data_IF_472199329898
#
_entry.id   IF_472199329898
#
_cell.length_a   1.000
_cell.length_b   1.000
_cell.length_c   1.000
_cell.angle_alpha   90.00
_cell.angle_beta   90.00
_cell.angle_gamma   90.00
#
_symmetry.space_group_name_H-M   'P 1'
#
loop_
_entity.id
_entity.type
_entity.pdbx_description
1 polymer ?
2 non-polymer ?
3 non-polymer ?
4 non-polymer ?
5 water ?
#
# COMPACT_ATOMS: atom_id res chain seq x y z
N UNK A 5 -6.75 23.08 1.99
CA UNK A 5 -5.64 22.14 2.00
C UNK A 5 -4.46 22.72 2.78
N UNK A 6 -4.56 22.71 4.11
CA UNK A 6 -3.48 23.15 4.98
C UNK A 6 -2.51 21.98 5.16
N UNK A 7 -1.31 22.11 4.61
CA UNK A 7 -0.32 21.04 4.63
C UNK A 7 0.61 21.22 5.82
N UNK A 8 1.00 20.11 6.42
CA UNK A 8 1.88 20.12 7.58
C UNK A 8 2.81 18.91 7.50
N UNK A 9 4.07 19.13 7.87
CA UNK A 9 5.06 18.06 7.90
C UNK A 9 5.04 17.44 9.29
N UNK A 10 4.79 16.14 9.36
CA UNK A 10 4.68 15.43 10.63
C UNK A 10 5.99 14.77 11.05
N UNK A 11 6.84 14.42 10.08
CA UNK A 11 8.10 13.74 10.39
C UNK A 11 9.03 13.86 9.20
N UNK A 12 10.32 13.92 9.49
CA UNK A 12 11.38 14.02 8.49
C UNK A 12 12.46 12.99 8.78
N UNK A 13 13.44 12.89 7.89
CA UNK A 13 14.56 11.97 8.05
C UNK A 13 14.08 10.52 8.08
N UNK A 14 12.98 10.23 7.39
CA UNK A 14 12.51 8.86 7.24
C UNK A 14 13.21 8.24 6.04
N UNK A 15 13.52 6.94 6.13
CA UNK A 15 14.33 6.25 5.12
C UNK A 15 13.38 5.54 4.15
N UNK A 16 12.85 6.31 3.21
CA UNK A 16 11.85 5.90 2.22
C UNK A 16 10.58 5.46 2.93
N UNK A 17 9.81 6.41 3.44
CA UNK A 17 8.55 6.06 4.11
C UNK A 17 7.53 5.47 3.14
N UNK A 18 6.70 4.57 3.68
CA UNK A 18 5.62 3.94 2.92
C UNK A 18 4.64 3.34 3.91
N UNK A 19 3.57 2.73 3.38
CA UNK A 19 2.59 2.00 4.15
C UNK A 19 2.11 2.67 5.41
N UNK A 20 1.65 3.92 5.31
CA UNK A 20 1.13 4.60 6.52
C UNK A 20 -0.17 3.98 6.97
N UNK A 21 -0.28 3.74 8.29
CA UNK A 21 -1.51 3.31 8.93
C UNK A 21 -1.81 4.31 10.04
N UNK A 22 -2.94 5.01 9.94
CA UNK A 22 -3.25 6.13 10.82
C UNK A 22 -4.15 5.59 11.91
N UNK A 23 -3.65 5.61 13.12
CA UNK A 23 -4.35 5.04 14.26
C UNK A 23 -5.47 5.97 14.72
N UNK A 24 -6.40 5.47 15.54
CA UNK A 24 -7.50 6.34 16.00
C UNK A 24 -7.03 7.60 16.73
N UNK A 25 -5.90 7.55 17.44
CA UNK A 25 -5.41 8.71 18.17
C UNK A 25 -4.62 9.68 17.31
N UNK A 26 -4.51 9.41 16.02
CA UNK A 26 -3.75 10.26 15.12
C UNK A 26 -2.27 9.94 15.03
N UNK A 27 -1.78 8.99 15.81
CA UNK A 27 -0.44 8.47 15.57
C UNK A 27 -0.43 7.67 14.26
N UNK A 28 0.75 7.57 13.65
CA UNK A 28 0.91 6.86 12.38
C UNK A 28 1.99 5.81 12.54
N UNK A 29 1.65 4.56 12.21
CA UNK A 29 2.63 3.48 12.08
C UNK A 29 2.89 3.30 10.60
N UNK A 30 4.16 3.31 10.21
CA UNK A 30 4.51 3.23 8.79
C UNK A 30 5.79 2.43 8.64
N UNK A 31 6.11 2.09 7.39
CA UNK A 31 7.33 1.35 7.11
C UNK A 31 8.36 2.32 6.57
N UNK A 32 9.63 2.06 6.88
CA UNK A 32 10.78 2.70 6.26
C UNK A 32 11.47 1.61 5.45
N UNK A 33 11.28 1.61 4.12
CA UNK A 33 11.76 0.51 3.31
C UNK A 33 13.28 0.42 3.41
N UNK A 34 13.96 1.57 3.29
CA UNK A 34 15.42 1.59 3.24
C UNK A 34 16.04 1.27 4.60
N UNK A 35 15.37 1.66 5.69
CA UNK A 35 15.86 1.34 7.03
C UNK A 35 15.33 0.03 7.55
N UNK A 36 14.48 -0.66 6.78
CA UNK A 36 13.97 -1.99 7.09
C UNK A 36 13.36 -2.03 8.50
N UNK A 37 12.39 -1.16 8.73
CA UNK A 37 11.79 -1.12 10.04
C UNK A 37 10.37 -0.58 9.94
N UNK A 38 9.62 -0.86 11.00
CA UNK A 38 8.29 -0.30 11.24
C UNK A 38 8.44 0.77 12.30
N UNK A 39 7.92 1.96 12.02
CA UNK A 39 8.14 3.14 12.85
C UNK A 39 6.82 3.78 13.25
N UNK A 40 6.75 4.29 14.48
CA UNK A 40 5.59 4.97 15.00
C UNK A 40 5.90 6.46 15.11
N UNK A 41 5.04 7.29 14.53
CA UNK A 41 5.18 8.74 14.57
C UNK A 41 4.02 9.29 15.37
N UNK A 42 4.31 10.02 16.41
CA UNK A 42 3.32 10.58 17.30
C UNK A 42 3.01 12.03 16.94
N UNK A 43 1.80 12.51 17.27
CA UNK A 43 1.47 13.92 16.97
C UNK A 43 2.30 14.92 17.75
N UNK A 44 2.85 14.56 18.92
CA UNK A 44 3.74 15.49 19.62
C UNK A 44 5.12 15.56 18.99
N UNK A 45 5.33 14.97 17.81
CA UNK A 45 6.55 15.05 17.07
C UNK A 45 7.48 13.85 17.23
N UNK A 46 7.41 13.18 18.38
CA UNK A 46 8.33 12.10 18.67
C UNK A 46 8.11 10.92 17.72
N UNK A 47 9.16 10.13 17.55
CA UNK A 47 9.14 8.92 16.73
C UNK A 47 9.77 7.78 17.52
N UNK A 48 9.25 6.57 17.34
CA UNK A 48 9.86 5.38 17.94
C UNK A 48 9.84 4.27 16.90
N UNK A 49 10.89 3.44 16.94
CA UNK A 49 10.96 2.27 16.10
C UNK A 49 10.17 1.16 16.78
N UNK A 50 9.16 0.64 16.09
CA UNK A 50 8.34 -0.43 16.65
C UNK A 50 9.03 -1.78 16.48
N UNK A 51 9.64 -2.01 15.32
CA UNK A 51 10.22 -3.31 15.02
C UNK A 51 11.17 -3.17 13.83
N UNK A 52 12.22 -3.99 13.84
CA UNK A 52 13.05 -4.17 12.67
C UNK A 52 12.46 -5.29 11.83
N UNK A 53 12.30 -5.05 10.54
CA UNK A 53 11.68 -6.01 9.63
C UNK A 53 12.66 -6.22 8.48
N UNK A 54 13.53 -7.22 8.56
CA UNK A 54 14.57 -7.37 7.54
C UNK A 54 14.01 -7.54 6.15
N UNK A 55 14.69 -6.93 5.18
CA UNK A 55 14.30 -7.08 3.80
C UNK A 55 13.81 -5.81 3.17
N UNK A 56 12.52 -5.78 2.79
CA UNK A 56 11.92 -4.61 2.20
C UNK A 56 10.48 -4.42 2.59
N UNK A 57 10.25 -4.09 3.87
CA UNK A 57 8.87 -3.78 4.31
C UNK A 57 8.28 -2.64 3.47
N UNK A 58 7.18 -2.92 2.79
CA UNK A 58 6.67 -2.09 1.71
C UNK A 58 5.26 -1.54 1.95
N UNK A 59 4.41 -2.27 2.65
CA UNK A 59 3.06 -1.81 2.91
C UNK A 59 2.61 -2.43 4.21
N UNK A 60 1.61 -1.80 4.83
CA UNK A 60 1.15 -2.22 6.14
C UNK A 60 -0.36 -2.05 6.26
N UNK A 61 -0.95 -2.91 7.10
CA UNK A 61 -2.37 -2.82 7.41
C UNK A 61 -2.62 -3.51 8.74
N UNK A 62 -3.42 -2.88 9.60
CA UNK A 62 -3.77 -3.47 10.87
C UNK A 62 -4.77 -4.61 10.66
N UNK A 63 -4.52 -5.73 11.33
CA UNK A 63 -5.31 -6.90 11.15
C UNK A 63 -6.30 -7.16 12.26
N UNK A 64 -7.16 -8.16 12.04
CA UNK A 64 -8.19 -8.48 13.05
C UNK A 64 -7.61 -8.97 14.36
N UNK A 65 -6.38 -9.43 14.36
CA UNK A 65 -5.71 -9.88 15.57
C UNK A 65 -4.99 -8.74 16.28
N UNK A 66 -5.14 -7.52 15.78
CA UNK A 66 -4.45 -6.38 16.34
C UNK A 66 -2.97 -6.30 16.02
N UNK A 67 -2.47 -7.17 15.16
CA UNK A 67 -1.10 -7.11 14.70
C UNK A 67 -1.03 -6.37 13.36
N UNK A 68 0.15 -5.88 13.04
CA UNK A 68 0.37 -5.11 11.82
C UNK A 68 0.87 -6.08 10.74
N UNK A 69 0.07 -6.26 9.70
CA UNK A 69 0.46 -7.11 8.58
C UNK A 69 1.29 -6.29 7.60
N UNK A 70 2.30 -6.92 7.03
CA UNK A 70 3.34 -6.27 6.23
C UNK A 70 3.49 -7.02 4.92
N UNK A 71 3.54 -6.26 3.82
CA UNK A 71 4.05 -6.75 2.55
C UNK A 71 5.55 -6.52 2.55
N UNK A 72 6.33 -7.60 2.46
CA UNK A 72 7.79 -7.50 2.40
C UNK A 72 8.23 -7.85 0.98
N UNK A 73 8.80 -6.87 0.28
CA UNK A 73 9.19 -7.11 -1.10
C UNK A 73 10.54 -7.81 -1.23
N UNK A 74 11.18 -8.15 -0.11
CA UNK A 74 12.43 -8.89 -0.13
C UNK A 74 13.67 -8.04 -0.19
N UNK A 75 13.54 -6.74 -0.42
CA UNK A 75 14.68 -5.86 -0.47
C UNK A 75 14.86 -5.27 -1.86
N UNK A 76 15.35 -4.04 -1.90
CA UNK A 76 15.71 -3.34 -3.13
C UNK A 76 17.22 -3.07 -3.14
N UNK A 77 17.69 -2.47 -4.23
CA UNK A 77 19.04 -1.93 -4.30
C UNK A 77 19.01 -0.41 -4.41
N UNK A 78 19.56 0.28 -3.43
CA UNK A 78 19.43 1.74 -3.33
C UNK A 78 20.63 2.49 -3.88
N UNK A 86 17.09 6.44 -3.90
CA UNK A 86 16.05 5.89 -4.78
C UNK A 86 16.26 4.39 -5.00
N UNK A 87 15.19 3.61 -4.84
CA UNK A 87 15.34 2.15 -4.99
C UNK A 87 15.60 1.75 -6.44
N UNK A 88 16.12 0.54 -6.58
CA UNK A 88 16.39 -0.04 -7.87
C UNK A 88 16.37 -1.55 -7.78
N UNK A 89 16.74 -2.20 -8.89
CA UNK A 89 16.75 -3.65 -8.93
C UNK A 89 17.70 -4.20 -7.85
N UNK A 90 17.26 -5.17 -7.06
CA UNK A 90 18.14 -5.68 -5.99
C UNK A 90 19.24 -6.57 -6.57
N UNK A 91 20.50 -6.23 -6.29
CA UNK A 91 21.57 -7.18 -6.52
C UNK A 91 21.22 -8.49 -5.81
N UNK A 92 21.71 -9.62 -6.31
CA UNK A 92 21.27 -10.91 -5.74
C UNK A 92 21.29 -10.97 -4.22
N UNK A 93 22.37 -10.48 -3.59
CA UNK A 93 22.51 -10.60 -2.14
C UNK A 93 21.55 -9.71 -1.37
N UNK A 94 21.06 -8.63 -1.98
CA UNK A 94 20.15 -7.70 -1.31
C UNK A 94 18.70 -8.18 -1.32
N UNK A 95 18.41 -9.32 -1.93
CA UNK A 95 17.06 -9.87 -2.02
C UNK A 95 16.97 -11.16 -1.23
N UNK A 96 16.01 -11.23 -0.30
CA UNK A 96 15.84 -12.40 0.55
C UNK A 96 14.50 -13.10 0.30
N UNK A 97 13.78 -12.72 -0.74
CA UNK A 97 12.50 -13.34 -1.04
C UNK A 97 11.33 -12.55 -0.50
N UNK A 98 10.27 -12.45 -1.30
CA UNK A 98 9.10 -11.74 -0.84
C UNK A 98 8.28 -12.55 0.14
N UNK A 99 7.53 -11.85 0.99
CA UNK A 99 6.70 -12.54 1.96
C UNK A 99 5.60 -11.64 2.49
N UNK A 100 4.64 -12.29 3.15
CA UNK A 100 3.65 -11.61 3.97
C UNK A 100 4.02 -11.89 5.41
N UNK A 101 4.11 -10.84 6.22
CA UNK A 101 4.55 -10.94 7.61
C UNK A 101 3.57 -10.23 8.53
N UNK A 102 3.81 -10.40 9.83
CA UNK A 102 2.93 -9.92 10.89
C UNK A 102 3.82 -9.44 12.03
N UNK A 103 3.54 -8.26 12.56
CA UNK A 103 4.36 -7.68 13.62
C UNK A 103 3.48 -7.38 14.83
N UNK A 104 3.93 -7.84 16.00
CA UNK A 104 3.30 -7.48 17.26
C UNK A 104 3.72 -6.07 17.63
N UNK A 105 2.75 -5.15 17.71
CA UNK A 105 3.02 -3.75 17.97
C UNK A 105 3.43 -3.48 19.41
N UNK A 106 3.52 -4.52 20.23
CA UNK A 106 3.89 -4.41 21.64
C UNK A 106 5.22 -5.04 21.97
N UNK A 107 5.58 -6.15 21.31
CA UNK A 107 6.85 -6.81 21.49
C UNK A 107 7.82 -6.61 20.35
N UNK A 108 7.33 -6.22 19.16
CA UNK A 108 8.17 -6.15 17.98
C UNK A 108 8.43 -7.49 17.31
N UNK A 109 7.85 -8.57 17.81
CA UNK A 109 8.06 -9.88 17.21
C UNK A 109 7.53 -9.90 15.80
N UNK A 110 8.36 -10.35 14.86
CA UNK A 110 7.99 -10.47 13.46
C UNK A 110 7.88 -11.95 13.11
N UNK A 111 6.76 -12.33 12.52
CA UNK A 111 6.51 -13.69 12.08
C UNK A 111 6.21 -13.67 10.59
N UNK A 112 6.86 -14.56 9.85
CA UNK A 112 6.57 -14.73 8.43
C UNK A 112 5.39 -15.68 8.28
N UNK A 113 4.43 -15.30 7.45
CA UNK A 113 3.21 -16.09 7.27
C UNK A 113 3.19 -16.86 5.96
N UNK A 114 3.48 -16.18 4.85
CA UNK A 114 3.50 -16.78 3.52
C UNK A 114 4.73 -16.29 2.77
N UNK A 115 5.43 -17.20 2.11
CA UNK A 115 6.47 -16.80 1.18
C UNK A 115 6.27 -17.39 -0.21
N UNK A 116 5.13 -18.05 -0.44
CA UNK A 116 4.83 -18.66 -1.72
C UNK A 116 3.33 -18.79 -1.85
N UNK A 117 2.87 -18.96 -3.09
CA UNK A 117 1.49 -19.32 -3.39
C UNK A 117 1.54 -20.54 -4.30
N UNK A 118 0.94 -21.64 -3.86
CA UNK A 118 1.17 -22.88 -4.57
C UNK A 118 2.66 -23.18 -4.62
N UNK A 119 3.15 -23.56 -5.79
CA UNK A 119 4.55 -23.87 -5.96
C UNK A 119 5.36 -22.67 -6.44
N UNK A 120 4.84 -21.45 -6.27
CA UNK A 120 5.48 -20.25 -6.79
C UNK A 120 5.86 -19.29 -5.68
N UNK A 121 7.15 -19.01 -5.48
CA UNK A 121 7.52 -18.00 -4.49
C UNK A 121 6.92 -16.64 -4.80
N UNK A 122 6.53 -15.93 -3.74
CA UNK A 122 6.16 -14.52 -3.86
C UNK A 122 7.39 -13.70 -4.21
N UNK A 123 7.21 -12.71 -5.08
CA UNK A 123 8.36 -11.97 -5.58
C UNK A 123 8.52 -10.66 -4.83
N UNK A 124 7.61 -9.72 -5.05
CA UNK A 124 7.73 -8.42 -4.45
C UNK A 124 6.40 -7.89 -3.92
N UNK A 125 5.86 -8.52 -2.89
CA UNK A 125 4.63 -8.00 -2.28
C UNK A 125 4.74 -6.51 -1.96
N UNK A 126 3.67 -5.77 -2.22
CA UNK A 126 3.76 -4.31 -2.20
C UNK A 126 2.77 -3.65 -1.24
N UNK A 127 1.47 -3.80 -1.43
CA UNK A 127 0.51 -3.21 -0.52
C UNK A 127 -0.66 -4.16 -0.32
N UNK A 128 -1.52 -3.83 0.65
CA UNK A 128 -2.53 -4.79 1.10
C UNK A 128 -3.72 -4.10 1.75
N UNK A 129 -4.82 -4.84 1.83
CA UNK A 129 -6.08 -4.32 2.37
C UNK A 129 -6.91 -5.49 2.86
N UNK A 130 -7.51 -5.33 4.05
CA UNK A 130 -8.37 -6.36 4.62
C UNK A 130 -9.82 -6.13 4.19
N UNK A 131 -10.52 -7.23 3.86
CA UNK A 131 -11.98 -7.17 3.71
C UNK A 131 -12.62 -7.36 5.09
N UNK A 132 -13.94 -7.19 5.15
CA UNK A 132 -14.63 -7.17 6.44
C UNK A 132 -14.67 -8.53 7.13
N UNK A 133 -14.33 -9.60 6.43
CA UNK A 133 -14.27 -10.92 7.06
C UNK A 133 -12.88 -11.29 7.55
N UNK A 134 -11.91 -10.39 7.39
CA UNK A 134 -10.55 -10.68 7.75
C UNK A 134 -9.70 -11.29 6.65
N UNK A 135 -10.26 -11.47 5.46
CA UNK A 135 -9.44 -11.83 4.31
C UNK A 135 -8.55 -10.69 3.87
N UNK A 136 -7.41 -11.05 3.29
CA UNK A 136 -6.36 -10.08 3.02
C UNK A 136 -5.97 -10.09 1.55
N UNK A 137 -6.20 -8.96 0.89
CA UNK A 137 -5.80 -8.75 -0.50
C UNK A 137 -4.41 -8.13 -0.51
N UNK A 138 -3.56 -8.55 -1.45
CA UNK A 138 -2.29 -7.86 -1.58
C UNK A 138 -1.79 -7.93 -3.01
N UNK A 139 -0.99 -6.94 -3.37
CA UNK A 139 -0.39 -6.87 -4.68
C UNK A 139 1.04 -7.40 -4.65
N UNK A 140 1.50 -7.82 -5.83
CA UNK A 140 2.88 -8.23 -6.07
C UNK A 140 3.35 -7.35 -7.22
N UNK A 141 4.31 -6.48 -6.93
CA UNK A 141 4.95 -5.65 -7.95
C UNK A 141 5.96 -6.43 -8.78
N UNK A 142 6.39 -7.59 -8.31
CA UNK A 142 7.48 -8.32 -8.96
C UNK A 142 8.82 -7.68 -8.68
N UNK A 143 9.87 -8.36 -9.11
CA UNK A 143 11.23 -7.86 -9.00
C UNK A 143 11.79 -7.58 -10.39
N UNK A 144 12.63 -6.56 -10.47
CA UNK A 144 13.43 -6.28 -11.67
C UNK A 144 14.77 -6.99 -11.56
N UNK A 145 15.16 -7.67 -12.61
CA UNK A 145 16.49 -8.24 -12.77
C UNK A 145 17.18 -7.52 -13.92
N UNK A 146 18.40 -7.98 -14.23
CA UNK A 146 19.25 -7.23 -15.15
C UNK A 146 18.56 -6.99 -16.48
N UNK A 147 17.95 -8.03 -17.05
CA UNK A 147 17.44 -7.97 -18.42
C UNK A 147 15.98 -8.36 -18.52
N UNK A 148 15.30 -8.57 -17.40
CA UNK A 148 13.90 -8.90 -17.45
C UNK A 148 13.28 -8.52 -16.12
N UNK A 149 11.97 -8.71 -16.02
CA UNK A 149 11.20 -8.28 -14.86
C UNK A 149 10.01 -9.21 -14.70
N UNK A 150 9.58 -9.38 -13.45
CA UNK A 150 8.38 -10.15 -13.19
C UNK A 150 7.13 -9.40 -13.65
N UNK A 151 6.11 -10.16 -13.97
CA UNK A 151 4.77 -9.59 -14.18
C UNK A 151 4.12 -9.26 -12.84
N UNK A 152 3.08 -8.44 -12.88
CA UNK A 152 2.33 -8.12 -11.67
C UNK A 152 1.27 -9.14 -11.35
N UNK A 153 0.81 -9.08 -10.10
CA UNK A 153 -0.18 -10.04 -9.61
C UNK A 153 -0.91 -9.47 -8.40
N UNK A 154 -2.06 -10.07 -8.12
CA UNK A 154 -2.80 -9.81 -6.88
C UNK A 154 -3.25 -11.13 -6.29
N UNK A 155 -3.19 -11.20 -4.97
CA UNK A 155 -3.47 -12.41 -4.20
C UNK A 155 -4.50 -12.08 -3.14
N UNK A 156 -5.18 -13.12 -2.68
CA UNK A 156 -6.08 -13.04 -1.54
C UNK A 156 -5.80 -14.19 -0.59
N UNK A 157 -5.60 -13.84 0.67
CA UNK A 157 -5.43 -14.79 1.76
C UNK A 157 -6.77 -14.92 2.47
N UNK A 158 -7.26 -16.17 2.56
CA UNK A 158 -8.57 -16.44 3.14
C UNK A 158 -8.60 -16.07 4.62
N UNK A 159 -9.77 -15.70 5.12
CA UNK A 159 -9.91 -15.41 6.56
C UNK A 159 -9.32 -16.51 7.43
N UNK A 160 -8.63 -16.10 8.49
CA UNK A 160 -7.94 -17.04 9.34
C UNK A 160 -6.53 -17.35 8.88
N UNK A 161 -6.13 -16.84 7.71
CA UNK A 161 -4.79 -17.09 7.15
C UNK A 161 -4.61 -18.58 6.87
N UNK A 162 -5.65 -19.19 6.32
CA UNK A 162 -5.70 -20.61 6.06
C UNK A 162 -5.11 -20.98 4.70
N UNK A 163 -5.37 -20.17 3.68
CA UNK A 163 -4.98 -20.48 2.31
C UNK A 163 -4.72 -19.16 1.59
N UNK A 164 -3.76 -19.19 0.67
CA UNK A 164 -3.46 -18.06 -0.20
C UNK A 164 -3.82 -18.48 -1.61
N UNK A 165 -4.41 -17.57 -2.36
CA UNK A 165 -4.88 -17.83 -3.71
C UNK A 165 -4.46 -16.71 -4.64
N UNK A 166 -4.19 -17.07 -5.89
CA UNK A 166 -3.88 -16.12 -6.95
C UNK A 166 -5.19 -15.67 -7.59
N UNK A 167 -5.47 -14.37 -7.54
CA UNK A 167 -6.67 -13.81 -8.16
C UNK A 167 -6.43 -13.07 -9.48
N UNK A 168 -5.31 -12.37 -9.60
CA UNK A 168 -4.92 -11.67 -10.82
C UNK A 168 -3.47 -11.99 -11.13
N UNK A 169 -3.16 -12.22 -12.40
CA UNK A 169 -1.80 -12.53 -12.76
C UNK A 169 -1.56 -12.16 -14.20
N UNK A 170 -0.42 -11.54 -14.46
CA UNK A 170 0.01 -11.25 -15.80
C UNK A 170 -0.23 -9.83 -16.27
N UNK A 171 -0.51 -8.92 -15.35
CA UNK A 171 -0.50 -7.50 -15.67
C UNK A 171 0.94 -6.98 -15.59
N UNK A 172 1.15 -5.71 -15.92
CA UNK A 172 2.40 -5.05 -15.53
C UNK A 172 2.40 -4.93 -14.01
N UNK A 173 3.52 -4.54 -13.41
CA UNK A 173 3.59 -4.52 -11.93
C UNK A 173 2.44 -3.78 -11.24
N UNK A 174 1.88 -4.41 -10.21
CA UNK A 174 0.77 -3.86 -9.44
C UNK A 174 1.24 -3.38 -8.07
N UNK A 175 0.62 -2.29 -7.61
CA UNK A 175 1.15 -1.52 -6.50
C UNK A 175 0.03 -1.23 -5.50
N UNK A 176 -0.66 -0.11 -5.65
CA UNK A 176 -1.74 0.18 -4.74
C UNK A 176 -2.89 -0.81 -4.89
N UNK A 177 -3.61 -1.03 -3.80
CA UNK A 177 -4.78 -1.90 -3.83
C UNK A 177 -5.79 -1.39 -2.80
N UNK A 178 -7.06 -1.43 -3.19
CA UNK A 178 -8.11 -1.12 -2.23
C UNK A 178 -9.41 -1.78 -2.61
N UNK A 179 -10.39 -1.64 -1.70
CA UNK A 179 -11.75 -2.13 -1.91
C UNK A 179 -12.73 -0.96 -2.01
N UNK A 180 -13.75 -1.12 -2.86
CA UNK A 180 -14.86 -0.18 -2.85
C UNK A 180 -15.56 -0.19 -1.47
N UNK A 181 -16.34 0.84 -1.19
CA UNK A 181 -17.08 0.87 0.09
C UNK A 181 -17.91 -0.39 0.34
N UNK A 182 -18.63 -0.87 -0.68
CA UNK A 182 -19.42 -2.08 -0.54
C UNK A 182 -18.59 -3.34 -0.68
N UNK A 183 -17.30 -3.20 -0.99
CA UNK A 183 -16.34 -4.30 -1.11
C UNK A 183 -16.69 -5.28 -2.22
N UNK A 184 -17.51 -4.85 -3.18
CA UNK A 184 -17.83 -5.66 -4.36
C UNK A 184 -16.87 -5.42 -5.52
N UNK A 185 -15.92 -4.49 -5.36
CA UNK A 185 -14.92 -4.19 -6.38
C UNK A 185 -13.57 -4.01 -5.71
N UNK A 186 -12.53 -4.62 -6.29
CA UNK A 186 -11.15 -4.44 -5.86
C UNK A 186 -10.45 -3.60 -6.91
N UNK A 187 -9.68 -2.64 -6.45
CA UNK A 187 -8.90 -1.77 -7.31
C UNK A 187 -7.41 -2.08 -7.14
N UNK A 188 -6.68 -2.06 -8.26
CA UNK A 188 -5.24 -2.28 -8.23
C UNK A 188 -4.62 -1.27 -9.18
N UNK A 189 -3.59 -0.59 -8.71
CA UNK A 189 -2.88 0.42 -9.51
C UNK A 189 -1.71 -0.23 -10.24
N UNK A 190 -1.63 -0.03 -11.55
CA UNK A 190 -0.56 -0.57 -12.38
C UNK A 190 0.50 0.52 -12.53
N UNK A 191 1.69 0.26 -12.00
CA UNK A 191 2.65 1.33 -11.79
C UNK A 191 3.13 2.00 -13.07
N UNK A 192 3.78 1.31 -14.02
CA UNK A 192 4.44 2.03 -15.12
C UNK A 192 3.47 2.69 -16.09
N UNK A 193 2.23 2.22 -16.17
CA UNK A 193 1.27 2.75 -17.14
C UNK A 193 0.41 3.86 -16.55
N UNK A 194 0.43 4.05 -15.24
CA UNK A 194 -0.49 5.02 -14.66
C UNK A 194 -1.93 4.65 -14.92
N UNK A 195 -2.25 3.36 -14.88
CA UNK A 195 -3.62 2.89 -15.06
C UNK A 195 -4.14 2.32 -13.75
N UNK A 196 -5.39 2.63 -13.45
CA UNK A 196 -6.11 2.04 -12.32
C UNK A 196 -7.04 0.96 -12.84
N UNK A 197 -6.89 -0.25 -12.33
CA UNK A 197 -7.68 -1.39 -12.78
C UNK A 197 -8.75 -1.72 -11.76
N UNK A 198 -9.94 -2.09 -12.25
CA UNK A 198 -11.05 -2.46 -11.39
C UNK A 198 -11.42 -3.91 -11.65
N UNK A 199 -11.64 -4.68 -10.57
CA UNK A 199 -11.97 -6.09 -10.67
C UNK A 199 -13.26 -6.34 -9.90
N UNK A 200 -14.27 -6.85 -10.59
CA UNK A 200 -15.52 -7.20 -9.92
C UNK A 200 -15.32 -8.45 -9.09
N UNK A 201 -15.92 -8.48 -7.91
CA UNK A 201 -15.86 -9.63 -7.03
C UNK A 201 -17.23 -10.31 -6.99
N UNK A 202 -17.26 -11.61 -7.26
CA UNK A 202 -18.48 -12.39 -7.10
C UNK A 202 -18.78 -12.65 -5.64
N UNK A 203 -17.76 -12.61 -4.80
CA UNK A 203 -17.88 -12.77 -3.36
C UNK A 203 -16.54 -12.44 -2.74
N UNK A 204 -16.48 -12.41 -1.41
CA UNK A 204 -15.20 -12.10 -0.75
C UNK A 204 -14.07 -12.96 -1.30
N UNK A 205 -12.99 -12.30 -1.71
CA UNK A 205 -11.76 -12.93 -2.14
C UNK A 205 -11.78 -13.54 -3.53
N UNK A 206 -12.80 -13.28 -4.34
CA UNK A 206 -12.98 -13.99 -5.61
C UNK A 206 -13.30 -13.01 -6.72
N UNK A 207 -12.37 -12.85 -7.65
CA UNK A 207 -12.60 -12.01 -8.83
C UNK A 207 -13.41 -12.82 -9.84
N UNK A 208 -14.42 -12.19 -10.44
CA UNK A 208 -15.08 -12.75 -11.62
C UNK A 208 -14.64 -12.02 -12.88
N UNK A 209 -14.46 -12.71 -14.01
CA UNK A 209 -14.05 -11.99 -15.23
C UNK A 209 -15.10 -10.99 -15.72
N UNK A 218 -9.30 -10.38 -16.52
CA UNK A 218 -10.22 -10.57 -15.40
C UNK A 218 -10.83 -9.25 -14.92
N UNK A 219 -10.24 -8.14 -15.34
CA UNK A 219 -10.74 -6.83 -14.97
C UNK A 219 -10.52 -5.83 -16.09
N UNK A 220 -10.70 -4.55 -15.80
CA UNK A 220 -10.48 -3.55 -16.83
C UNK A 220 -9.85 -2.29 -16.26
N UNK A 221 -9.07 -1.58 -17.08
CA UNK A 221 -8.53 -0.27 -16.68
C UNK A 221 -9.62 0.79 -16.84
N UNK A 222 -9.96 1.46 -15.75
CA UNK A 222 -10.98 2.49 -15.79
C UNK A 222 -10.40 3.88 -15.95
N UNK A 223 -9.10 4.05 -15.73
CA UNK A 223 -8.48 5.36 -15.89
C UNK A 223 -7.03 5.15 -16.30
N UNK A 224 -6.61 5.86 -17.33
CA UNK A 224 -5.22 5.89 -17.70
C UNK A 224 -4.74 7.31 -17.84
N UNK A 225 -3.80 7.71 -16.99
CA UNK A 225 -3.31 9.07 -17.02
C UNK A 225 -2.47 9.26 -18.26
N UNK A 226 -2.38 10.50 -18.70
CA UNK A 226 -1.59 10.81 -19.86
C UNK A 226 -0.15 11.11 -19.51
N UNK A 227 0.64 11.41 -20.54
CA UNK A 227 1.98 11.93 -20.30
C UNK A 227 2.89 10.85 -19.75
N UNK A 228 3.71 11.25 -18.77
CA UNK A 228 4.75 10.39 -18.19
C UNK A 228 4.44 10.44 -16.71
N UNK A 229 3.48 9.63 -16.30
CA UNK A 229 3.00 9.56 -14.91
C UNK A 229 2.87 8.09 -14.53
N UNK A 230 3.24 7.75 -13.30
CA UNK A 230 3.20 6.38 -12.83
C UNK A 230 2.48 6.36 -11.50
N UNK A 231 1.92 5.21 -11.18
CA UNK A 231 1.11 5.05 -9.98
C UNK A 231 1.85 4.26 -8.90
N UNK A 232 1.62 4.63 -7.64
CA UNK A 232 2.15 3.88 -6.50
C UNK A 232 0.95 3.37 -5.71
N UNK A 233 0.86 3.69 -4.43
CA UNK A 233 -0.19 3.15 -3.56
C UNK A 233 -1.42 4.05 -3.53
N UNK A 234 -2.47 3.62 -2.83
CA UNK A 234 -3.75 4.31 -2.91
C UNK A 234 -4.55 4.17 -1.62
N UNK A 235 -5.62 4.96 -1.52
CA UNK A 235 -6.62 4.85 -0.46
C UNK A 235 -7.96 5.26 -1.03
N UNK A 236 -9.01 4.62 -0.57
CA UNK A 236 -10.35 4.83 -1.10
C UNK A 236 -11.10 5.79 -0.18
N UNK A 237 -11.93 6.65 -0.78
CA UNK A 237 -12.79 7.58 -0.06
C UNK A 237 -14.15 6.95 0.24
N UNK A 238 -14.83 7.49 1.27
CA UNK A 238 -16.18 7.03 1.56
C UNK A 238 -17.10 7.18 0.35
N UNK A 239 -16.81 8.18 -0.50
CA UNK A 239 -17.60 8.40 -1.70
C UNK A 239 -17.41 7.30 -2.73
N UNK A 240 -16.37 6.49 -2.59
CA UNK A 240 -15.99 5.52 -3.61
C UNK A 240 -14.84 5.96 -4.48
N UNK A 241 -14.46 7.23 -4.43
CA UNK A 241 -13.32 7.68 -5.20
C UNK A 241 -12.06 6.99 -4.73
N UNK A 242 -11.14 6.75 -5.65
CA UNK A 242 -9.85 6.12 -5.38
C UNK A 242 -8.77 7.18 -5.53
N UNK A 243 -8.01 7.38 -4.46
CA UNK A 243 -6.97 8.41 -4.38
C UNK A 243 -5.63 7.72 -4.53
N UNK A 244 -4.94 7.97 -5.65
CA UNK A 244 -3.74 7.20 -5.99
C UNK A 244 -2.53 8.13 -5.98
N UNK A 245 -1.51 7.74 -5.21
CA UNK A 245 -0.24 8.43 -5.24
C UNK A 245 0.37 8.32 -6.63
N UNK A 246 0.75 9.46 -7.18
CA UNK A 246 1.18 9.57 -8.57
C UNK A 246 2.63 10.03 -8.62
N UNK A 247 3.49 9.15 -9.13
CA UNK A 247 4.89 9.41 -9.27
C UNK A 247 5.17 10.23 -10.53
N UNK A 248 6.35 10.87 -10.55
CA UNK A 248 6.84 11.71 -11.63
C UNK A 248 6.15 13.07 -11.56
N UNK A 249 4.82 13.09 -11.67
CA UNK A 249 4.11 14.36 -11.56
C UNK A 249 3.88 14.79 -10.11
N UNK A 250 4.04 13.88 -9.14
CA UNK A 250 4.05 14.24 -7.74
C UNK A 250 2.74 14.78 -7.22
N UNK A 251 1.71 13.93 -7.15
CA UNK A 251 0.40 14.40 -6.75
C UNK A 251 -0.42 13.20 -6.28
N UNK A 252 -1.63 13.49 -5.81
CA UNK A 252 -2.64 12.47 -5.55
C UNK A 252 -3.68 12.58 -6.65
N UNK A 253 -3.86 11.50 -7.42
CA UNK A 253 -4.87 11.47 -8.47
C UNK A 253 -6.16 10.88 -7.90
N UNK A 254 -7.23 11.66 -7.92
CA UNK A 254 -8.52 11.23 -7.41
C UNK A 254 -9.37 10.75 -8.57
N UNK A 255 -9.75 9.48 -8.56
CA UNK A 255 -10.43 8.83 -9.67
C UNK A 255 -11.80 8.37 -9.20
N UNK A 256 -12.83 8.75 -9.94
CA UNK A 256 -14.19 8.36 -9.60
C UNK A 256 -14.41 6.88 -9.93
N UNK A 257 -15.40 6.27 -9.29
CA UNK A 257 -15.69 4.84 -9.61
C UNK A 257 -15.88 4.58 -11.09
N UNK A 258 -16.39 5.55 -11.85
CA UNK A 258 -16.56 5.39 -13.29
C UNK A 258 -15.30 5.74 -14.07
N UNK A 259 -14.19 6.00 -13.39
CA UNK A 259 -12.93 6.25 -14.06
C UNK A 259 -12.61 7.71 -14.31
N UNK A 260 -13.54 8.61 -14.06
CA UNK A 260 -13.28 10.03 -14.29
C UNK A 260 -12.17 10.51 -13.38
N UNK A 261 -11.20 11.22 -13.96
CA UNK A 261 -10.18 11.90 -13.18
C UNK A 261 -10.81 13.14 -12.53
N UNK A 262 -11.08 13.05 -11.24
CA UNK A 262 -11.77 14.14 -10.55
C UNK A 262 -10.82 15.32 -10.32
N UNK A 263 -9.60 15.06 -9.91
CA UNK A 263 -8.64 16.12 -9.61
C UNK A 263 -7.28 15.51 -9.32
N UNK A 264 -6.25 16.36 -9.36
CA UNK A 264 -4.89 15.99 -9.03
C UNK A 264 -4.36 17.00 -8.03
N UNK A 265 -4.00 16.53 -6.83
CA UNK A 265 -3.59 17.39 -5.74
C UNK A 265 -2.06 17.32 -5.65
N UNK A 266 -1.35 18.41 -5.96
CA UNK A 266 0.12 18.36 -5.90
C UNK A 266 0.60 18.22 -4.47
N UNK A 267 1.73 17.53 -4.33
CA UNK A 267 2.32 17.25 -3.02
C UNK A 267 3.72 17.82 -2.85
N UNK A 268 4.40 18.18 -3.93
CA UNK A 268 5.73 18.73 -3.86
C UNK A 268 6.86 17.74 -3.99
N UNK A 269 6.56 16.46 -4.18
CA UNK A 269 7.58 15.41 -4.27
C UNK A 269 7.24 14.52 -5.46
N UNK A 270 8.17 14.39 -6.40
CA UNK A 270 7.95 13.51 -7.54
C UNK A 270 7.81 12.05 -7.11
N UNK A 271 8.34 11.70 -5.93
CA UNK A 271 8.25 10.33 -5.42
C UNK A 271 7.21 10.29 -4.29
N UNK A 272 5.97 10.64 -4.61
CA UNK A 272 4.83 10.49 -3.71
C UNK A 272 4.34 9.06 -3.81
N UNK A 273 4.25 8.35 -2.67
CA UNK A 273 4.10 6.90 -2.73
C UNK A 273 2.83 6.36 -2.12
N UNK A 274 2.27 7.00 -1.10
CA UNK A 274 1.10 6.41 -0.46
C UNK A 274 0.30 7.51 0.24
N UNK A 275 -0.95 7.15 0.56
CA UNK A 275 -1.90 8.03 1.23
C UNK A 275 -2.80 7.16 2.09
N UNK A 276 -3.20 7.71 3.23
CA UNK A 276 -4.08 7.04 4.18
C UNK A 276 -4.89 8.11 4.89
N UNK A 277 -6.13 7.78 5.23
CA UNK A 277 -7.04 8.76 5.83
C UNK A 277 -7.17 8.54 7.34
N UNK A 278 -7.22 9.64 8.05
CA UNK A 278 -7.41 9.59 9.48
C UNK A 278 -7.86 10.93 10.01
N UNK A 279 -7.80 11.04 11.33
CA UNK A 279 -8.22 12.25 11.99
C UNK A 279 -9.74 12.34 12.09
N UNK A 280 -10.25 13.48 12.57
CA UNK A 280 -11.70 13.64 12.67
C UNK A 280 -12.40 13.44 11.33
N UNK A 281 -13.44 12.61 11.36
CA UNK A 281 -14.23 12.26 10.19
C UNK A 281 -13.41 11.63 9.07
N UNK A 282 -12.17 11.20 9.35
CA UNK A 282 -11.27 10.65 8.34
C UNK A 282 -11.07 11.66 7.21
N UNK A 283 -11.03 12.95 7.57
CA UNK A 283 -10.88 14.01 6.58
C UNK A 283 -9.49 14.62 6.59
N UNK A 284 -8.50 13.93 7.14
CA UNK A 284 -7.10 14.28 7.01
C UNK A 284 -6.39 13.20 6.20
N UNK A 285 -5.68 13.61 5.16
CA UNK A 285 -4.88 12.72 4.34
C UNK A 285 -3.44 12.71 4.83
N UNK A 286 -2.91 11.53 5.11
CA UNK A 286 -1.54 11.33 5.56
C UNK A 286 -0.78 10.72 4.39
N UNK A 287 0.24 11.42 3.91
CA UNK A 287 0.90 11.08 2.66
C UNK A 287 2.37 10.89 2.90
N UNK A 288 2.95 9.85 2.30
CA UNK A 288 4.39 9.62 2.38
C UNK A 288 5.08 10.24 1.16
N UNK A 289 5.99 11.16 1.41
CA UNK A 289 6.83 11.78 0.38
C UNK A 289 8.18 11.09 0.48
N UNK A 290 8.35 10.00 -0.29
CA UNK A 290 9.49 9.13 -0.09
C UNK A 290 10.77 9.70 -0.69
N UNK A 291 10.67 10.71 -1.54
CA UNK A 291 11.86 11.39 -1.99
C UNK A 291 12.44 12.31 -0.92
N UNK A 292 11.58 13.10 -0.29
CA UNK A 292 12.00 14.01 0.76
C UNK A 292 12.14 13.32 2.11
N UNK A 293 11.74 12.06 2.21
CA UNK A 293 11.82 11.35 3.47
C UNK A 293 10.85 11.90 4.49
N UNK A 294 9.65 12.29 4.07
CA UNK A 294 8.71 12.98 4.94
C UNK A 294 7.37 12.24 5.01
N UNK A 295 6.74 12.37 6.16
CA UNK A 295 5.32 12.09 6.32
C UNK A 295 4.63 13.43 6.46
N UNK A 296 3.59 13.67 5.66
CA UNK A 296 2.86 14.93 5.76
C UNK A 296 1.38 14.63 6.01
N UNK A 297 0.67 15.66 6.45
CA UNK A 297 -0.77 15.63 6.60
C UNK A 297 -1.37 16.78 5.79
N UNK A 298 -2.59 16.58 5.32
CA UNK A 298 -3.26 17.53 4.44
C UNK A 298 -4.75 17.45 4.67
N UNK A 299 -5.40 18.60 4.76
CA UNK A 299 -6.85 18.61 4.83
C UNK A 299 -7.42 18.04 3.54
N UNK A 300 -8.45 17.21 3.67
CA UNK A 300 -9.11 16.56 2.54
C UNK A 300 -10.57 16.98 2.52
N UNK A 301 -11.08 17.31 1.34
CA UNK A 301 -12.42 17.88 1.27
C UNK A 301 -13.50 16.86 1.58
N UNK A 302 -13.23 15.57 1.40
CA UNK A 302 -14.20 14.52 1.59
C UNK A 302 -13.61 13.46 2.52
N UNK A 303 -14.45 12.72 3.24
CA UNK A 303 -13.91 11.76 4.20
C UNK A 303 -13.43 10.46 3.55
N UNK A 304 -12.44 9.85 4.19
CA UNK A 304 -11.94 8.59 3.71
C UNK A 304 -12.85 7.44 4.06
N UNK A 305 -12.64 6.32 3.35
CA UNK A 305 -13.36 5.08 3.65
C UNK A 305 -12.77 4.46 4.90
N UNK A 306 -13.56 4.20 5.95
CA UNK A 306 -13.01 3.51 7.12
C UNK A 306 -12.44 2.15 6.74
N UNK A 307 -11.23 1.87 7.21
CA UNK A 307 -10.62 0.57 6.96
C UNK A 307 -11.11 -0.46 7.97
N UNK A 308 -11.28 -1.69 7.50
CA UNK A 308 -11.69 -2.75 8.42
C UNK A 308 -10.61 -2.99 9.46
N UNK A 309 -11.04 -3.19 10.70
CA UNK A 309 -10.17 -3.53 11.83
C UNK A 309 -9.24 -2.38 12.22
N UNK A 310 -9.47 -1.19 11.68
CA UNK A 310 -8.76 0.02 12.10
C UNK A 310 -9.75 1.10 12.47
N UNK A 311 -10.67 1.41 11.56
CA UNK A 311 -11.62 2.50 11.72
C UNK A 311 -13.06 2.04 11.96
N UNK A 312 -13.37 0.78 11.72
CA UNK A 312 -14.72 0.27 11.91
C UNK A 312 -14.67 -1.22 12.18
X LIG B 1 3.41 0.96 -2.83
X LIG C 1 -2.84 3.69 1.64
X LIG D 1 7.59 2.11 -6.47
X LIG D 1 8.20 1.20 -4.13
X LIG D 1 6.82 1.58 -3.65
X LIG D 1 8.38 1.11 -5.66
X LIG D 1 8.12 3.53 -6.37
X LIG D 1 7.57 1.69 -7.83
X LIG D 1 5.89 0.75 -3.77
X LIG D 1 6.69 2.73 -3.15
X LIG D 1 6.57 2.12 -6.08
X LIG D 1 8.43 0.24 -3.66
X LIG D 1 8.90 1.91 -3.70
X LIG D 1 8.13 0.11 -6.00
X LIG D 1 9.44 1.24 -5.91
X LIG D 1 9.16 3.61 -6.70
X LIG D 1 8.09 3.92 -5.35
X LIG D 1 7.55 4.24 -6.97
X LIG D 1 8.34 2.13 -8.27
#
# INVERSE_FOLDING_TARGET
SAIASNVRVLATDLAFPEGPVVMPDGSVVLVEIRAQQLTRVWPDGRKEVVAKVPGGPNGAALGPDGKMYICNNGGFGWFPSRGTMMPGAPAPHEYIGGSIQRVDLQSGEVETLFDKCGEHPLKGPNDLVFDKHGGLWFTDLGKRRARDMDVGAAYYIKPGMTEITEQVFGTLPLNGIGLSPDEATMYAAETPTGRLWAFDLSGPGEVKPRDVIYRGEKGKPICGLGGYQMFDSLAVEASGNVCVATLVSGCISVIAPDGTLVEQVPTGDRVTTNIAFGGPDLKTAYITLSGKGELIAMDWSRPGLPLNFLNK
CA CA
NA NA
SJ3 C05 C06 C08 C04 C07 O01 O02 O03 H051 H061 H062 H042 H041 H073 H072 H071 H011
#
